data_IF_080617589637
#
_entry.id   IF_080617589637
#
_cell.length_a   1.000
_cell.length_b   1.000
_cell.length_c   1.000
_cell.angle_alpha   90.00
_cell.angle_beta   90.00
_cell.angle_gamma   90.00
#
_symmetry.space_group_name_H-M   'P 1'
#
loop_
_entity.id
_entity.type
_entity.pdbx_description
1 polymer ?
#
# COMPACT_ATOMS: atom_id res chain seq x y z
N UNK A 1 -44.29 66.10 16.86
CA UNK A 1 -42.94 65.04 17.32
C UNK A 1 -43.45 63.51 17.67
N UNK A 2 -43.23 62.67 16.29
CA UNK A 2 -42.01 62.38 15.92
C UNK A 2 -41.82 62.06 14.56
N UNK A 3 -40.85 62.01 13.85
CA UNK A 3 -40.74 61.72 12.71
C UNK A 3 -41.28 60.33 12.12
N UNK A 4 -41.36 60.68 10.74
CA UNK A 4 -41.62 59.60 9.53
C UNK A 4 -40.37 58.69 8.79
N UNK A 5 -40.14 58.00 9.73
CA UNK A 5 -38.55 56.99 9.21
C UNK A 5 -38.86 56.57 7.62
N UNK A 6 -38.17 57.25 7.35
CA UNK A 6 -37.92 56.86 5.85
C UNK A 6 -37.30 55.11 5.37
N UNK A 7 -38.27 54.92 4.09
CA UNK A 7 -37.99 53.58 3.88
C UNK A 7 -36.59 53.38 4.09
N UNK A 8 -36.96 51.58 4.26
CA UNK A 8 -35.94 50.67 4.65
C UNK A 8 -35.61 50.13 2.87
N UNK A 9 -34.72 50.51 2.35
CA UNK A 9 -33.92 50.72 1.32
C UNK A 9 -33.92 49.17 0.97
N UNK A 10 -34.45 48.48 0.10
CA UNK A 10 -34.70 47.32 -0.25
C UNK A 10 -32.89 47.30 -0.70
N UNK A 11 -31.67 46.32 -0.29
CA UNK A 11 -30.83 46.20 -0.94
C UNK A 11 -31.28 45.61 -2.44
N UNK A 12 -30.67 45.95 -3.37
CA UNK A 12 -30.83 45.45 -4.72
C UNK A 12 -30.38 44.08 -5.07
N UNK A 13 -31.06 43.02 -4.97
CA UNK A 13 -30.34 41.58 -4.74
C UNK A 13 -29.97 42.34 -6.69
N UNK A 14 -29.12 42.02 -7.52
CA UNK A 14 -28.58 41.81 -8.43
C UNK A 14 -29.01 41.16 -9.49
N UNK A 15 -30.18 41.47 -10.36
CA UNK A 15 -30.62 40.65 -11.20
C UNK A 15 -29.58 39.77 -11.87
N UNK A 16 -29.04 38.64 -11.61
CA UNK A 16 -28.12 37.79 -12.59
C UNK A 16 -29.51 37.55 -13.96
N UNK A 17 -28.81 38.89 -14.59
CA UNK A 17 -29.58 38.22 -16.03
C UNK A 17 -29.31 36.79 -16.87
N UNK A 18 -30.41 36.24 -17.36
CA UNK A 18 -30.16 35.14 -17.50
C UNK A 18 -29.34 35.60 -19.07
N UNK A 19 -27.97 34.96 -18.97
CA UNK A 19 -27.13 35.91 -20.65
C UNK A 19 -27.57 34.53 -20.98
N UNK A 20 -28.19 34.40 -22.12
CA UNK A 20 -28.13 33.77 -23.37
C UNK A 20 -26.95 33.15 -24.07
N UNK A 21 -26.27 32.31 -23.73
CA UNK A 21 -24.97 32.01 -24.51
C UNK A 21 -25.09 32.15 -25.82
N UNK A 22 -24.23 32.90 -26.52
CA UNK A 22 -24.22 32.46 -27.81
C UNK A 22 -24.06 31.24 -28.60
N UNK A 23 -24.11 30.58 -29.98
CA UNK A 23 -24.48 29.31 -29.80
C UNK A 23 -22.54 28.97 -29.91
N UNK A 24 -21.52 29.49 -30.11
CA UNK A 24 -19.88 29.66 -30.20
C UNK A 24 -19.70 29.45 -28.60
N UNK A 25 -20.10 29.79 -27.67
CA UNK A 25 -20.40 30.08 -26.34
C UNK A 25 -20.69 28.59 -25.64
N UNK A 26 -21.95 28.26 -26.31
CA UNK A 26 -22.44 26.92 -25.48
C UNK A 26 -21.52 25.50 -25.95
N UNK A 27 -20.74 25.54 -27.55
CA UNK A 27 -20.12 24.84 -28.02
C UNK A 27 -18.87 24.88 -27.37
N UNK A 28 -18.23 25.90 -27.03
CA UNK A 28 -16.92 25.98 -25.98
C UNK A 28 -17.38 25.89 -24.87
N UNK A 29 -18.63 25.60 -24.05
CA UNK A 29 -18.92 25.80 -23.12
C UNK A 29 -19.18 23.96 -22.88
N UNK A 30 -19.60 23.58 -24.09
CA UNK A 30 -19.61 21.78 -24.20
C UNK A 30 -18.58 21.10 -24.41
N UNK A 31 -17.31 21.58 -25.11
CA UNK A 31 -16.15 21.22 -25.29
C UNK A 31 -15.01 21.12 -23.63
N UNK A 32 -15.46 22.43 -22.82
CA UNK A 32 -14.58 22.16 -21.90
C UNK A 32 -15.01 21.25 -20.75
N UNK A 33 -16.48 21.09 -21.03
CA UNK A 33 -17.28 19.86 -20.03
C UNK A 33 -16.92 18.56 -20.13
N UNK A 34 -16.84 18.35 -21.43
CA UNK A 34 -16.27 16.93 -22.26
C UNK A 34 -15.24 16.59 -21.94
N UNK A 35 -14.36 17.85 -21.74
CA UNK A 35 -12.73 17.41 -21.37
C UNK A 35 -12.77 17.48 -20.08
N UNK A 36 -13.13 17.80 -19.03
CA UNK A 36 -13.14 17.69 -17.65
C UNK A 36 -13.70 16.53 -17.27
N UNK A 37 -15.05 15.54 -17.78
CA UNK A 37 -15.35 14.38 -17.51
C UNK A 37 -14.44 13.74 -18.34
N UNK A 38 -13.30 14.25 -18.83
CA UNK A 38 -12.52 13.19 -20.39
C UNK A 38 -11.13 12.61 -18.50
N UNK A 39 -10.58 14.00 -18.09
CA UNK A 39 -9.73 14.27 -17.47
C UNK A 39 -10.35 13.81 -16.15
N UNK A 40 -11.33 14.00 -15.16
CA UNK A 40 -11.58 12.99 -13.93
C UNK A 40 -11.99 11.81 -14.31
N UNK A 41 -12.19 11.26 -15.33
CA UNK A 41 -12.61 9.95 -15.27
C UNK A 41 -11.13 9.13 -15.97
N UNK A 42 -9.76 9.82 -15.85
CA UNK A 42 -8.71 9.22 -16.30
C UNK A 42 -7.85 9.42 -14.94
N UNK A 43 -8.49 10.53 -14.26
CA UNK A 43 -7.61 10.02 -12.94
C UNK A 43 -8.63 9.22 -12.01
N UNK A 44 -9.87 9.04 -12.28
CA UNK A 44 -10.45 7.35 -11.56
C UNK A 44 -10.09 6.26 -12.33
N UNK A 45 -9.60 5.88 -13.33
CA UNK A 45 -8.85 5.15 -13.59
C UNK A 45 -7.74 4.76 -13.24
N UNK A 46 -6.67 5.72 -12.54
CA UNK A 46 -5.48 5.89 -12.34
C UNK A 46 -5.62 5.91 -10.88
N UNK A 47 -6.18 6.51 -10.31
CA UNK A 47 -6.33 6.15 -8.89
C UNK A 47 -6.01 4.64 -8.54
N UNK A 48 -5.42 3.85 -8.47
CA UNK A 48 -5.48 2.57 -7.73
C UNK A 48 -5.73 2.72 -6.47
N UNK A 49 -6.62 1.83 -5.70
CA UNK A 49 -7.62 1.76 -4.99
C UNK A 49 -6.59 1.66 -4.06
N UNK A 50 -7.05 2.84 -2.34
CA UNK A 50 -6.40 3.01 -1.31
C UNK A 50 -5.81 1.13 -0.93
N UNK A 51 -6.62 0.67 -0.76
CA UNK A 51 -6.24 -0.71 -0.31
C UNK A 51 -5.35 -1.34 -1.88
N UNK A 52 -5.21 -0.96 -2.55
CA UNK A 52 -3.79 -1.75 -3.77
C UNK A 52 -2.88 -0.92 -3.55
N UNK A 53 -2.76 0.69 -3.28
CA UNK A 53 -1.41 1.07 -3.19
C UNK A 53 -1.05 0.62 -1.30
N UNK A 54 -1.87 0.14 -0.86
CA UNK A 54 -1.25 0.05 0.54
C UNK A 54 -0.56 -1.50 0.20
N UNK A 55 -1.14 -2.28 -0.97
CA UNK A 55 -0.63 -3.80 -0.84
C UNK A 55 0.52 -3.48 -2.17
N UNK A 56 0.64 -2.55 -2.64
CA UNK A 56 1.58 -2.60 -3.81
C UNK A 56 3.32 -1.85 -2.52
N UNK A 57 2.61 -1.10 -1.51
CA UNK A 57 3.45 -0.82 -0.46
C UNK A 57 4.28 -2.32 0.48
N UNK A 58 3.31 -3.05 0.92
CA UNK A 58 3.87 -3.90 1.66
C UNK A 58 4.35 -5.05 0.51
N UNK A 59 3.87 -4.92 -0.80
CA UNK A 59 5.33 -5.66 -1.73
C UNK A 59 6.76 -5.80 -1.78
N UNK A 60 6.68 -4.17 -1.89
CA UNK A 60 7.82 -3.75 -2.37
C UNK A 60 8.53 -3.56 -0.44
N UNK A 61 7.91 -3.24 0.54
CA UNK A 61 8.82 -3.73 2.01
C UNK A 61 8.96 -5.01 1.78
N UNK A 62 8.18 -6.32 1.64
CA UNK A 62 8.58 -7.77 1.48
C UNK A 62 9.87 -8.05 0.61
N UNK A 63 9.82 -7.72 -0.17
CA UNK A 63 10.47 -7.35 -1.45
C UNK A 63 12.14 -7.11 -0.64
N UNK A 64 12.38 -5.62 -0.41
CA UNK A 64 13.30 -5.37 0.44
C UNK A 64 13.56 -6.28 1.70
N UNK A 65 13.08 -6.93 2.38
CA UNK A 65 13.73 -8.00 3.64
C UNK A 65 13.97 -9.18 2.81
N UNK A 66 13.12 -9.42 2.06
CA UNK A 66 13.97 -11.29 0.87
C UNK A 66 15.09 -10.32 0.60
N UNK A 67 15.46 -9.53 -0.26
CA UNK A 67 17.02 -8.90 -0.96
C UNK A 67 17.73 -8.90 0.17
N UNK A 68 17.66 -8.80 0.99
CA UNK A 68 18.13 -8.40 2.53
C UNK A 68 18.65 -9.87 3.01
N UNK A 69 17.29 -10.61 3.31
CA UNK A 69 17.99 -11.89 4.06
C UNK A 69 18.10 -13.28 2.68
N UNK A 70 17.44 -13.22 1.66
CA UNK A 70 17.97 -14.60 0.47
C UNK A 70 19.35 -14.73 0.11
N UNK A 71 20.45 -13.50 0.67
CA UNK A 71 21.70 -13.54 0.04
C UNK A 71 22.92 -14.86 0.90
N UNK A 72 23.46 -15.78 -0.14
CA UNK A 72 24.05 -16.94 0.05
C UNK A 72 24.91 -16.72 1.36
N UNK A 73 25.13 -15.70 2.16
CA UNK A 73 25.98 -15.34 3.18
C UNK A 73 25.38 -15.71 4.63
N UNK A 74 23.89 -15.15 4.88
CA UNK A 74 23.07 -15.30 5.40
C UNK A 74 22.61 -16.69 5.58
N UNK A 75 21.85 -17.04 4.22
CA UNK A 75 21.13 -18.29 4.14
C UNK A 75 22.41 -19.25 4.55
N UNK A 76 23.21 -19.67 3.98
CA UNK A 76 24.72 -20.55 4.61
C UNK A 76 24.26 -20.83 6.35
N UNK A 77 24.75 -19.69 6.91
CA UNK A 77 25.27 -19.45 8.29
C UNK A 77 23.77 -19.73 8.82
N UNK A 78 22.72 -19.56 8.45
CA UNK A 78 21.83 -20.05 9.25
C UNK A 78 21.03 -21.52 8.75
N UNK A 79 21.62 -21.97 7.71
CA UNK A 79 21.76 -23.48 7.56
C UNK A 79 22.84 -24.16 8.00
N UNK A 80 23.81 -23.71 8.98
CA UNK A 80 25.00 -24.61 9.74
C UNK A 80 24.29 -24.66 11.31
N UNK A 81 23.43 -23.96 11.27
CA UNK A 81 23.44 -23.90 12.80
C UNK A 81 22.61 -25.71 13.01
N UNK A 82 22.90 -26.47 13.82
CA UNK A 82 22.68 -27.53 13.68
C UNK A 82 21.61 -28.11 14.98
N UNK A 83 22.48 -27.68 16.81
CA UNK A 83 21.41 -27.56 17.79
C UNK A 83 20.76 -26.25 18.18
N UNK A 84 19.88 -26.95 19.26
CA UNK A 84 19.28 -25.93 19.85
C UNK A 84 19.87 -24.71 20.52
N UNK A 85 21.36 -25.05 21.26
CA UNK A 85 22.33 -23.71 21.93
C UNK A 85 22.51 -23.43 20.44
N UNK A 86 22.85 -23.84 19.73
CA UNK A 86 23.63 -22.57 18.80
C UNK A 86 22.66 -21.66 17.93
N UNK A 87 21.40 -22.43 17.76
CA UNK A 87 20.40 -21.88 17.10
C UNK A 87 19.07 -20.39 18.02
N UNK A 88 19.62 -20.71 19.83
CA UNK A 88 19.33 -19.90 20.25
C UNK A 88 20.38 -19.08 21.21
N UNK A 89 21.70 -18.86 20.56
CA UNK A 89 22.70 -18.47 20.94
C UNK A 89 23.35 -17.08 19.47
N UNK A 90 22.26 -17.57 18.65
CA UNK A 90 22.86 -17.09 17.00
C UNK A 90 21.52 -15.51 17.00
N UNK A 91 22.23 -14.84 16.94
CA UNK A 91 22.05 -13.36 16.94
C UNK A 91 21.02 -13.10 15.15
N UNK A 92 21.59 -14.06 13.99
CA UNK A 92 21.46 -13.58 13.19
C UNK A 92 19.87 -14.84 12.57
N UNK A 93 19.78 -15.65 13.32
CA UNK A 93 18.66 -16.23 13.66
C UNK A 93 17.31 -15.96 14.28
N UNK A 94 18.05 -14.79 15.30
CA UNK A 94 16.60 -14.03 15.77
C UNK A 94 16.28 -13.21 15.11
N UNK A 95 16.91 -12.13 14.98
CA UNK A 95 16.93 -11.12 13.91
C UNK A 95 15.92 -12.11 12.27
N UNK A 96 16.83 -13.18 11.55
CA UNK A 96 15.30 -13.93 10.65
C UNK A 96 14.16 -14.21 11.47
N UNK A 97 14.38 -14.94 12.60
CA UNK A 97 12.71 -15.16 12.85
C UNK A 97 11.46 -13.92 13.08
N UNK A 98 12.61 -12.65 13.31
CA UNK A 98 11.70 -11.55 13.49
C UNK A 98 11.21 -11.06 12.31
N UNK A 99 11.66 -10.89 11.22
CA UNK A 99 11.32 -10.80 9.93
C UNK A 99 10.27 -11.51 9.29
N UNK A 100 10.75 -13.11 9.53
CA UNK A 100 9.84 -13.82 9.09
C UNK A 100 8.41 -14.02 10.17
N UNK A 101 8.34 -12.94 11.29
CA UNK A 101 7.15 -12.49 11.50
C UNK A 101 6.42 -11.93 11.51
N UNK A 102 7.10 -10.64 10.32
CA UNK A 102 6.26 -9.64 9.72
C UNK A 102 6.37 -10.34 8.82
N UNK A 103 6.88 -10.81 7.49
CA UNK A 103 6.57 -11.46 6.73
C UNK A 103 5.31 -12.20 6.56
N UNK A 104 5.06 -13.16 7.69
CA UNK A 104 3.87 -13.79 8.03
C UNK A 104 2.40 -13.14 8.20
N UNK A 105 2.90 -11.73 8.77
CA UNK A 105 1.42 -10.95 9.14
C UNK A 105 1.42 -10.27 7.74
N UNK A 106 1.83 -9.99 6.78
CA UNK A 106 1.80 -9.34 5.76
C UNK A 106 1.60 -10.09 4.99
N UNK A 107 1.96 -11.23 4.41
CA UNK A 107 1.62 -12.23 3.46
C UNK A 107 0.09 -12.49 2.88
N UNK A 108 -0.77 -12.50 3.84
CA UNK A 108 -2.34 -13.17 3.94
C UNK A 108 -2.83 -12.47 2.75
N UNK A 109 -2.42 -10.44 3.04
CA UNK A 109 -3.16 -9.71 2.64
C UNK A 109 -2.95 -9.22 1.16
N UNK A 110 -1.31 -10.18 0.63
CA UNK A 110 -0.84 -9.53 -0.52
C UNK A 110 -1.39 -10.90 -1.28
N UNK A 111 -2.23 -11.57 -0.84
CA UNK A 111 -2.80 -12.64 -1.60
C UNK A 111 -1.65 -13.86 -1.95
N UNK A 112 -1.98 -14.79 -3.27
CA UNK A 112 -1.14 -15.55 -3.79
C UNK A 112 -0.39 -15.46 -4.55
N UNK A 113 0.90 -14.86 -4.23
CA UNK A 113 2.11 -14.91 -5.32
C UNK A 113 3.51 -15.54 -4.77
N UNK A 114 3.00 -16.47 -6.31
CA UNK A 114 3.71 -17.52 -6.14
C UNK A 114 5.39 -17.29 -5.33
N UNK A 115 5.94 -16.11 -5.66
CA UNK A 115 7.12 -15.65 -5.81
C UNK A 115 7.39 -15.07 -4.17
N UNK A 116 6.68 -14.48 -3.44
CA UNK A 116 6.67 -14.42 -2.29
C UNK A 116 6.86 -15.41 -1.95
N UNK A 117 5.35 -16.43 -1.92
CA UNK A 117 5.96 -17.95 -1.07
C UNK A 117 7.30 -18.52 -0.75
N UNK A 118 7.42 -18.52 -2.35
CA UNK A 118 8.43 -19.46 -2.48
C UNK A 118 9.91 -18.65 -1.32
N UNK A 119 9.97 -17.50 -1.96
CA UNK A 119 10.84 -17.08 -0.82
C UNK A 119 10.92 -16.62 0.77
N UNK A 120 9.58 -16.42 0.90
CA UNK A 120 9.39 -17.03 2.05
C UNK A 120 9.56 -18.46 2.68
N UNK A 121 9.14 -19.57 1.84
CA UNK A 121 9.92 -21.27 2.02
C UNK A 121 11.10 -21.07 2.80
N UNK A 122 11.98 -20.65 1.15
CA UNK A 122 13.84 -20.53 1.53
C UNK A 122 14.47 -20.17 2.70
N UNK A 123 13.54 -19.14 3.12
CA UNK A 123 13.96 -18.15 4.08
C UNK A 123 13.35 -18.87 5.53
N UNK A 124 12.18 -19.60 5.81
CA UNK A 124 11.46 -20.30 6.58
C UNK A 124 12.29 -21.24 7.05
N UNK A 125 12.65 -21.77 6.19
CA UNK A 125 13.78 -23.63 6.03
C UNK A 125 15.22 -23.32 6.55
N UNK A 126 15.51 -22.11 6.01
CA UNK A 126 17.00 -21.72 6.24
C UNK A 126 16.92 -21.61 8.04
N UNK A 127 16.30 -20.76 8.36
CA UNK A 127 15.63 -20.68 9.86
C UNK A 127 15.24 -21.33 10.48
N UNK A 128 14.92 -22.78 10.23
CA UNK A 128 15.18 -23.78 11.09
C UNK A 128 13.80 -23.51 11.91
N UNK A 129 12.99 -25.04 12.53
CA UNK A 129 12.45 -25.63 13.51
C UNK A 129 13.15 -26.21 14.58
N UNK A 130 13.26 -26.39 15.63
CA UNK A 130 13.64 -26.76 16.62
C UNK A 130 12.85 -28.16 17.17
N UNK A 131 13.29 -28.84 16.70
CA UNK A 131 12.35 -30.33 17.33
C UNK A 131 13.37 -31.38 17.95
N UNK A 132 13.33 -31.87 19.11
CA UNK A 132 13.98 -32.70 19.83
C UNK A 132 15.57 -32.47 19.86
N UNK A 133 15.60 -30.60 20.18
CA UNK A 133 16.76 -30.44 20.62
C UNK A 133 17.73 -29.56 19.33
N UNK A 134 17.49 -30.32 17.90
CA UNK A 134 17.42 -29.88 16.62
C UNK A 134 17.50 -29.25 15.71
N UNK A 135 18.17 -28.45 15.08
CA UNK A 135 17.80 -27.38 14.25
C UNK A 135 17.31 -28.40 12.83
N UNK A 136 15.50 -28.44 12.79
CA UNK A 136 15.29 -29.16 11.16
C UNK A 136 15.18 -28.26 10.13
N UNK A 137 15.68 -28.08 9.08
CA UNK A 137 15.51 -27.41 7.97
C UNK A 137 14.90 -27.89 7.11
N UNK A 138 14.67 -28.91 6.98
CA UNK A 138 13.83 -29.74 5.84
C UNK A 138 12.20 -29.86 6.28
N UNK A 139 11.83 -29.59 7.25
CA UNK A 139 10.14 -29.27 7.77
C UNK A 139 10.24 -28.25 7.23
N UNK A 140 8.89 -28.25 6.56
CA UNK A 140 8.18 -26.87 6.31
C UNK A 140 7.36 -26.23 7.60
N UNK A 141 7.32 -24.84 7.86
CA UNK A 141 6.59 -24.60 8.96
C UNK A 141 4.99 -24.65 9.55
#
# INVERSE_FOLDING_TARGET
MEPKNPEFSQMANPEVAEVELTPEQEEQAKYWLERIEREMAADRLNEKSPEEAEKEKWRSELKEIFDAWLVPEKLDSLHELKNQAEAMASPLRAEAKKALVEITKRMPALGDSDDLKDKYRVLSMAVGIINNGLVDHTRQP
#
